data_IF_933312528647
#
_entry.id   IF_933312528647
#
_cell.length_a   1.000
_cell.length_b   1.000
_cell.length_c   1.000
_cell.angle_alpha   90.00
_cell.angle_beta   90.00
_cell.angle_gamma   90.00
#
_symmetry.space_group_name_H-M   'P 1'
#
loop_
_entity.id
_entity.type
_entity.pdbx_description
1 polymer ?
#
# COMPACT_ATOMS: atom_id res chain seq x y z
N UNK A 1 9.61 -11.88 12.53
CA UNK A 1 9.21 -13.05 11.57
C UNK A 1 10.92 -13.07 11.33
N UNK A 2 12.09 -13.09 11.14
CA UNK A 2 13.03 -13.13 11.20
C UNK A 2 13.24 -13.69 12.62
N UNK A 3 13.35 -12.90 13.54
CA UNK A 3 14.27 -13.67 14.81
C UNK A 3 13.08 -14.86 15.72
N UNK A 4 11.76 -15.46 15.44
CA UNK A 4 11.39 -16.06 15.92
C UNK A 4 11.01 -17.40 15.11
N UNK A 5 11.35 -17.83 14.03
CA UNK A 5 11.14 -18.58 13.05
C UNK A 5 13.02 -19.02 12.54
N UNK A 6 13.48 -20.24 12.96
CA UNK A 6 14.86 -20.75 13.06
C UNK A 6 14.92 -22.13 11.39
N UNK A 7 13.60 -21.55 10.90
CA UNK A 7 13.47 -22.18 9.74
C UNK A 7 13.34 -20.85 8.11
N UNK A 8 14.70 -21.42 7.52
CA UNK A 8 14.12 -20.11 6.47
C UNK A 8 13.17 -20.52 5.37
N UNK A 9 13.00 -21.71 5.75
CA UNK A 9 11.79 -22.04 4.41
C UNK A 9 10.25 -21.42 4.95
N UNK A 10 10.00 -21.25 6.25
CA UNK A 10 9.15 -20.81 7.19
C UNK A 10 9.09 -19.04 7.09
N UNK A 11 10.56 -18.53 6.86
CA UNK A 11 10.84 -17.32 7.00
C UNK A 11 9.75 -16.69 5.41
N UNK A 12 10.44 -17.49 4.03
CA UNK A 12 10.27 -16.92 3.31
C UNK A 12 8.94 -17.37 2.41
N UNK A 13 8.34 -18.25 2.91
CA UNK A 13 6.78 -18.36 2.73
C UNK A 13 5.89 -17.33 3.76
N UNK A 14 6.37 -17.21 4.60
CA UNK A 14 6.17 -15.81 5.51
C UNK A 14 6.07 -14.82 5.19
N UNK A 15 7.39 -14.50 4.48
CA UNK A 15 7.41 -12.87 3.64
C UNK A 15 6.30 -13.10 2.22
N UNK A 16 6.35 -14.09 1.25
CA UNK A 16 5.83 -13.99 0.69
C UNK A 16 3.86 -13.68 0.82
N UNK A 17 3.55 -14.25 1.72
CA UNK A 17 2.08 -14.05 2.35
C UNK A 17 1.83 -12.90 2.83
N UNK A 18 2.83 -12.12 3.67
CA UNK A 18 2.93 -10.64 4.24
C UNK A 18 2.50 -9.76 2.85
N UNK A 19 3.54 -9.41 1.39
CA UNK A 19 3.54 -9.16 0.54
C UNK A 19 1.82 -9.16 -0.32
N UNK A 20 1.77 -10.41 -0.21
CA UNK A 20 0.10 -10.21 -0.77
C UNK A 20 -0.84 -10.22 0.16
N UNK A 21 -0.75 -10.08 0.89
CA UNK A 21 -1.73 -9.56 2.01
C UNK A 21 -1.87 -7.87 2.10
N UNK A 22 -0.42 -7.40 1.90
CA UNK A 22 -0.14 -6.36 1.88
C UNK A 22 -1.03 -5.43 0.52
N UNK A 23 -0.19 -5.98 -0.63
CA UNK A 23 -0.62 -5.45 -1.70
C UNK A 23 -2.04 -5.26 -1.87
N UNK A 24 -2.63 -6.79 -1.83
CA UNK A 24 -4.20 -6.75 -1.83
C UNK A 24 -4.86 -5.94 -0.73
N UNK A 25 -4.75 -5.42 0.54
CA UNK A 25 -5.10 -4.50 1.47
C UNK A 25 -5.26 -3.00 0.50
N UNK A 26 -3.33 -2.81 0.06
CA UNK A 26 -3.89 -1.43 -0.70
C UNK A 26 -4.20 -1.17 -1.75
N UNK A 27 -4.35 -2.11 -2.96
CA UNK A 27 -4.78 -2.55 -3.55
C UNK A 27 -7.05 -2.08 -3.96
N UNK A 28 -7.29 -2.66 -2.71
CA UNK A 28 -8.25 -2.23 -1.95
C UNK A 28 -8.41 -0.46 -1.60
N UNK A 29 -7.86 0.02 -0.98
CA UNK A 29 -7.78 1.41 -0.40
C UNK A 29 -7.50 2.01 -1.33
N UNK A 30 -6.84 2.09 -2.42
CA UNK A 30 -6.74 2.92 -3.85
C UNK A 30 -7.95 3.35 -3.99
N UNK A 31 -8.98 2.63 -4.60
CA UNK A 31 -10.26 2.53 -5.09
C UNK A 31 -11.16 3.14 -4.66
N UNK A 32 -10.81 3.36 -3.08
CA UNK A 32 -11.65 4.19 -2.12
C UNK A 32 -10.98 5.74 -2.49
N UNK A 33 -9.93 5.98 -2.11
CA UNK A 33 -9.32 7.07 -2.04
C UNK A 33 -9.42 7.63 -3.93
N UNK A 34 -9.38 7.30 -4.75
CA UNK A 34 -9.98 7.42 -6.13
C UNK A 34 -11.13 8.27 -6.11
N UNK A 35 -12.13 7.29 -5.56
CA UNK A 35 -13.40 8.09 -5.67
C UNK A 35 -13.51 9.08 -4.57
N UNK A 36 -12.90 9.43 -3.31
CA UNK A 36 -12.80 10.37 -2.34
C UNK A 36 -12.16 11.42 -3.68
N UNK A 37 -11.02 11.82 -3.64
CA UNK A 37 -10.38 12.70 -4.87
C UNK A 37 -11.44 12.88 -5.75
N UNK A 38 -12.04 12.03 -6.41
CA UNK A 38 -13.10 12.14 -7.44
C UNK A 38 -14.07 13.12 -7.33
N UNK A 39 -14.49 12.90 -6.23
CA UNK A 39 -15.26 13.83 -5.63
C UNK A 39 -15.11 15.34 -4.97
N UNK A 40 -14.60 15.50 -4.47
CA UNK A 40 -13.37 16.65 -3.71
C UNK A 40 -12.89 17.43 -5.28
N UNK A 41 -11.89 16.85 -5.73
CA UNK A 41 -11.22 17.92 -6.95
C UNK A 41 -12.19 17.46 -8.34
N UNK A 42 -13.38 17.03 -8.57
CA UNK A 42 -13.94 16.84 -9.63
C UNK A 42 -13.71 16.09 -10.89
N UNK A 43 -12.13 15.39 -10.65
CA UNK A 43 -11.42 14.83 -11.41
C UNK A 43 -12.22 13.67 -11.84
N UNK A 44 -11.71 12.63 -13.12
CA UNK A 44 -11.47 11.40 -13.12
C UNK A 44 -11.01 10.27 -12.13
N UNK A 45 -11.57 9.46 -11.69
CA UNK A 45 -11.43 8.47 -10.70
C UNK A 45 -9.85 8.11 -10.85
N UNK A 46 -9.32 7.85 -11.92
CA UNK A 46 -7.85 7.21 -11.86
C UNK A 46 -7.19 8.57 -11.81
N UNK A 47 -7.63 9.80 -12.55
CA UNK A 47 -6.72 10.65 -11.91
C UNK A 47 -6.52 11.18 -10.38
N UNK A 48 -7.59 10.96 -9.99
CA UNK A 48 -7.81 10.68 -7.98
C UNK A 48 -6.93 9.66 -7.09
N UNK A 49 -6.48 8.54 -8.51
CA UNK A 49 -5.75 7.69 -7.82
C UNK A 49 -4.62 8.03 -7.58
N UNK A 50 -3.89 8.78 -8.89
CA UNK A 50 -2.72 8.93 -9.17
C UNK A 50 -2.45 10.37 -7.91
N UNK A 51 -3.16 10.97 -8.05
CA UNK A 51 -2.98 11.99 -6.92
C UNK A 51 -2.80 11.48 -5.45
N UNK A 52 -3.34 10.27 -5.30
CA UNK A 52 -3.72 9.89 -3.83
C UNK A 52 -2.23 8.99 -4.05
N UNK A 53 -1.55 8.42 -5.29
CA UNK A 53 -0.38 7.69 -4.94
C UNK A 53 0.78 8.36 -4.70
N UNK A 54 0.24 9.64 -5.40
CA UNK A 54 1.94 11.17 -4.94
C UNK A 54 1.84 11.32 -3.87
N UNK A 55 1.04 11.45 -3.09
CA UNK A 55 0.82 12.16 -1.75
C UNK A 55 1.61 10.99 -0.71
N UNK A 56 0.90 9.37 -0.86
CA UNK A 56 1.41 8.66 0.14
C UNK A 56 2.70 8.52 -0.33
N UNK A 57 3.43 8.35 -1.50
CA UNK A 57 5.23 8.52 -2.08
C UNK A 57 5.36 9.79 -0.92
N UNK A 58 5.18 10.70 -1.04
CA UNK A 58 5.80 11.69 -0.58
C UNK A 58 5.81 11.43 0.96
N UNK A 59 4.89 10.98 1.46
CA UNK A 59 4.66 10.69 3.28
C UNK A 59 5.53 9.62 3.62
N UNK A 60 5.85 8.22 2.68
CA UNK A 60 6.51 6.99 2.62
C UNK A 60 8.13 7.51 2.60
N UNK A 61 8.16 8.18 1.66
CA UNK A 61 9.62 8.98 1.28
C UNK A 61 10.82 10.33 2.31
N UNK A 62 9.63 10.98 2.50
CA UNK A 62 10.01 12.00 3.81
C UNK A 62 9.90 11.26 5.10
N UNK A 63 8.52 10.44 5.61
CA UNK A 63 8.30 10.27 6.74
C UNK A 63 8.75 9.18 7.36
N UNK A 64 9.35 8.14 6.71
CA UNK A 64 10.60 7.02 7.03
C UNK A 64 9.61 6.15 8.21
N UNK A 65 9.47 5.17 7.74
CA UNK A 65 8.62 4.15 9.16
C UNK A 65 9.91 3.78 10.03
N UNK A 66 9.92 4.41 11.12
CA UNK A 66 10.52 4.19 12.10
C UNK A 66 10.04 3.08 13.14
#
# INVERSE_FOLDING_TARGET
VGDRYYSDIARVVAVVCVLFVSFTYVAGQMRGVGIVFSRFLEVEITTGVFIGMAIVFFYAVLGGMK
#
